data_IF_383478976135
#
_entry.id   IF_383478976135
#
_cell.length_a   1.000
_cell.length_b   1.000
_cell.length_c   1.000
_cell.angle_alpha   90.00
_cell.angle_beta   90.00
_cell.angle_gamma   90.00
#
_symmetry.space_group_name_H-M   'P 1'
#
loop_
_entity.id
_entity.type
_entity.pdbx_description
1 polymer ?
#
# COMPACT_ATOMS: atom_id res chain seq x y z
N UNK A 1 15.60 -13.16 4.62
CA UNK A 1 16.43 -14.04 4.75
C UNK A 1 15.95 -15.28 5.46
N UNK A 2 15.54 -16.69 5.76
CA UNK A 2 14.94 -16.93 6.89
C UNK A 2 16.20 -17.32 8.60
N UNK A 3 15.75 -17.55 9.06
CA UNK A 3 17.31 -17.37 10.22
C UNK A 3 18.20 -18.18 10.02
N UNK A 4 18.16 -19.53 8.72
CA UNK A 4 19.47 -20.40 8.59
C UNK A 4 20.50 -19.98 7.65
N UNK A 5 19.87 -18.42 7.25
CA UNK A 5 20.25 -17.49 6.01
C UNK A 5 20.35 -18.02 3.99
N UNK A 6 19.45 -19.42 4.32
CA UNK A 6 18.58 -19.79 2.91
C UNK A 6 17.51 -19.51 2.40
N UNK A 7 17.45 -19.76 1.19
CA UNK A 7 16.23 -19.20 0.39
C UNK A 7 15.07 -20.42 0.41
N UNK A 8 13.87 -20.21 0.60
CA UNK A 8 12.69 -21.47 0.20
C UNK A 8 12.32 -21.51 -1.15
N UNK A 9 13.03 -20.77 -1.76
CA UNK A 9 12.92 -20.34 -4.02
C UNK A 9 13.74 -20.82 -4.30
N UNK A 10 13.58 -21.62 -5.55
CA UNK A 10 14.93 -22.03 -6.08
C UNK A 10 14.32 -22.06 -8.33
N UNK A 11 15.12 -21.99 -8.96
CA UNK A 11 14.70 -22.40 -10.04
C UNK A 11 15.75 -23.03 -10.72
N UNK A 12 15.68 -23.89 -11.15
CA UNK A 12 16.79 -24.82 -11.77
C UNK A 12 18.04 -24.95 -10.72
N UNK A 13 17.64 -25.01 -9.62
CA UNK A 13 18.92 -25.37 -8.40
C UNK A 13 19.51 -24.34 -8.23
N UNK A 14 19.21 -22.73 -8.78
CA UNK A 14 19.30 -21.15 -8.23
C UNK A 14 18.60 -20.44 -7.04
N UNK A 15 19.06 -20.35 -6.05
CA UNK A 15 17.97 -19.89 -5.48
C UNK A 15 17.96 -18.38 -5.70
N UNK A 16 16.32 -18.32 -5.27
CA UNK A 16 15.56 -17.07 -5.32
C UNK A 16 15.73 -16.19 -4.32
N UNK A 17 15.88 -15.14 -3.76
CA UNK A 17 15.89 -14.62 -2.65
C UNK A 17 14.64 -14.47 -2.32
N UNK A 18 13.84 -14.35 -0.72
CA UNK A 18 12.87 -13.57 -0.23
C UNK A 18 12.88 -12.19 -0.31
N UNK A 19 11.50 -11.11 -0.65
CA UNK A 19 11.51 -10.33 -0.50
C UNK A 19 10.48 -9.66 0.63
N UNK A 20 11.15 -8.67 1.21
CA UNK A 20 10.19 -8.16 2.82
C UNK A 20 9.80 -9.21 3.35
N UNK A 21 10.23 -10.31 3.44
CA UNK A 21 10.42 -11.28 4.68
C UNK A 21 8.67 -12.46 4.22
N UNK A 22 7.95 -11.91 3.27
CA UNK A 22 6.76 -12.48 2.93
C UNK A 22 6.83 -13.31 1.48
N UNK A 23 7.40 -12.35 0.64
CA UNK A 23 7.01 -13.16 -0.89
C UNK A 23 5.79 -13.28 -1.52
N UNK A 24 5.19 -12.43 -1.06
CA UNK A 24 3.56 -12.92 -1.60
C UNK A 24 3.36 -12.90 -3.30
N UNK A 25 3.93 -12.58 -4.40
CA UNK A 25 3.82 -13.06 -5.44
C UNK A 25 4.34 -14.39 -6.05
N UNK A 26 3.97 -15.15 -5.17
CA UNK A 26 3.82 -16.36 -5.43
C UNK A 26 3.01 -17.42 -4.89
N UNK A 27 2.66 -18.69 -5.13
CA UNK A 27 1.13 -19.50 -5.04
C UNK A 27 1.43 -19.87 -3.93
N UNK A 28 2.45 -20.34 -3.01
CA UNK A 28 2.95 -20.73 -1.77
C UNK A 28 4.52 -20.02 -1.18
N UNK A 29 4.66 -19.54 -0.18
CA UNK A 29 5.82 -18.91 0.64
C UNK A 29 5.80 -19.55 1.71
N UNK A 30 6.50 -19.33 2.35
CA UNK A 30 7.45 -20.04 3.96
C UNK A 30 8.13 -18.72 4.42
N UNK A 31 7.37 -18.15 5.06
CA UNK A 31 7.88 -17.13 6.71
C UNK A 31 7.71 -17.72 7.95
N UNK A 32 8.13 -16.91 8.69
CA UNK A 32 8.60 -16.89 10.22
C UNK A 32 7.35 -16.66 10.63
N UNK A 33 7.19 -17.51 11.80
CA UNK A 33 5.98 -17.36 12.81
C UNK A 33 5.41 -16.16 13.06
N UNK A 34 6.80 -15.31 13.51
CA UNK A 34 6.28 -14.09 13.99
C UNK A 34 5.72 -12.58 12.71
N UNK A 35 6.15 -13.44 11.35
CA UNK A 35 5.07 -12.60 10.44
C UNK A 35 4.00 -13.00 10.33
N UNK A 36 3.18 -13.67 10.93
CA UNK A 36 2.11 -14.40 10.65
C UNK A 36 1.18 -13.76 11.72
N UNK A 37 -0.38 -13.64 11.16
CA UNK A 37 -1.56 -12.90 12.08
C UNK A 37 -2.25 -13.72 12.00
N UNK A 38 -2.92 -14.57 12.47
CA UNK A 38 -3.78 -15.29 12.40
C UNK A 38 -5.38 -14.08 12.57
N UNK A 39 -6.34 -14.67 11.36
CA UNK A 39 -7.43 -13.48 11.16
C UNK A 39 -8.63 -14.69 11.79
N UNK A 40 -10.00 -13.67 11.86
CA UNK A 40 -11.28 -14.18 11.23
C UNK A 40 -11.41 -15.19 10.25
N UNK A 41 -11.57 -16.52 10.07
CA UNK A 41 -11.77 -17.31 9.10
C UNK A 41 -13.20 -16.61 8.05
N UNK A 42 -14.17 -15.81 8.38
CA UNK A 42 -14.89 -15.69 7.94
C UNK A 42 -14.62 -13.68 7.26
N UNK A 43 -13.46 -13.70 7.28
CA UNK A 43 -12.91 -12.43 6.67
C UNK A 43 -12.32 -12.40 5.76
N UNK A 44 -13.21 -11.45 4.58
CA UNK A 44 -12.73 -11.18 3.00
C UNK A 44 -11.41 -11.41 2.74
N UNK A 45 -10.60 -12.62 2.42
CA UNK A 45 -9.31 -12.64 2.19
C UNK A 45 -8.92 -11.21 1.31
N UNK A 46 -9.40 -10.89 0.11
CA UNK A 46 -9.20 -9.92 -1.03
C UNK A 46 -9.00 -8.72 -0.12
N UNK A 47 -9.69 -8.30 0.71
CA UNK A 47 -9.69 -7.06 1.33
C UNK A 47 -8.83 -6.96 2.06
N UNK A 48 -8.87 -7.58 3.51
CA UNK A 48 -8.22 -8.15 4.63
C UNK A 48 -6.02 -7.99 4.14
N UNK A 49 -6.13 -8.34 2.90
CA UNK A 49 -4.86 -8.68 2.63
C UNK A 49 -4.11 -7.42 2.31
N UNK A 50 -4.59 -5.74 2.57
CA UNK A 50 -4.59 -4.75 2.30
C UNK A 50 -3.82 -4.55 4.06
N UNK A 51 -4.12 -4.66 4.87
CA UNK A 51 -4.05 -4.51 6.50
C UNK A 51 -2.53 -5.28 6.45
N UNK A 52 -2.12 -6.17 5.07
CA UNK A 52 -0.07 -6.20 5.78
C UNK A 52 0.83 -5.32 5.37
N UNK A 53 0.03 -4.44 4.61
CA UNK A 53 0.96 -2.88 4.67
C UNK A 53 0.52 -1.33 4.92
N UNK A 54 -0.27 -0.92 3.68
CA UNK A 54 -0.54 0.46 3.41
C UNK A 54 -1.52 0.73 4.73
N UNK A 55 -2.81 0.15 5.04
CA UNK A 55 -3.93 0.34 5.49
C UNK A 55 -3.63 0.79 7.11
N UNK A 56 -2.93 -0.39 7.76
CA UNK A 56 -2.57 0.12 9.29
C UNK A 56 -1.81 1.43 9.53
N UNK A 57 -0.55 1.26 8.45
CA UNK A 57 0.13 2.90 8.30
C UNK A 57 -0.67 4.06 8.46
N UNK A 58 -1.22 3.58 7.54
CA UNK A 58 -2.54 5.04 7.13
C UNK A 58 -3.36 5.44 7.75
N UNK A 59 -3.81 4.34 9.05
CA UNK A 59 -4.72 5.27 9.93
C UNK A 59 -3.61 5.49 11.39
N UNK A 60 -2.56 5.18 11.08
CA UNK A 60 -1.73 5.25 12.56
C UNK A 60 -1.39 7.08 12.17
N UNK A 61 -1.22 7.10 10.71
CA UNK A 61 -1.03 8.62 10.24
C UNK A 61 -1.98 9.64 10.43
N UNK A 62 -3.15 8.79 10.50
CA UNK A 62 -4.49 9.78 11.18
C UNK A 62 -5.52 9.72 9.29
N UNK A 63 -5.30 8.92 8.37
CA UNK A 63 -6.30 9.14 7.87
C UNK A 63 -7.56 8.98 8.02
N UNK A 64 -8.73 9.72 7.77
CA UNK A 64 -9.98 9.58 8.24
C UNK A 64 -10.91 8.86 7.17
N UNK A 65 -10.31 9.91 5.63
CA UNK A 65 -11.50 9.81 4.19
C UNK A 65 -10.60 8.50 2.87
N UNK A 66 -11.52 7.86 2.45
CA UNK A 66 -11.15 7.15 1.64
C UNK A 66 -12.01 8.02 0.53
N UNK A 67 -10.92 8.21 -0.81
CA UNK A 67 -11.32 8.82 -1.97
C UNK A 67 -10.97 7.59 -3.05
N UNK A 68 -12.27 7.14 -3.90
CA UNK A 68 -12.02 6.18 -5.15
C UNK A 68 -12.22 7.36 -6.12
N UNK A 69 -11.40 7.19 -7.13
CA UNK A 69 -11.32 8.28 -8.37
C UNK A 69 -12.96 8.14 -9.10
N UNK A 70 -12.86 6.32 -9.45
CA UNK A 70 -14.20 5.82 -10.39
C UNK A 70 -15.56 6.34 -9.49
N UNK A 71 -15.59 7.01 -8.73
CA UNK A 71 -16.60 7.38 -8.11
C UNK A 71 -17.36 8.86 -8.21
N UNK A 72 -16.28 9.31 -9.20
CA UNK A 72 -16.09 10.76 -9.19
C UNK A 72 -16.14 11.12 -10.73
N UNK A 73 -16.63 11.98 -11.07
CA UNK A 73 -16.17 12.52 -12.72
C UNK A 73 -15.31 13.27 -13.18
N UNK A 74 -15.09 14.28 -12.29
CA UNK A 74 -14.31 14.89 -11.81
C UNK A 74 -12.71 14.30 -11.51
N UNK A 75 -11.35 15.00 -12.50
CA UNK A 75 -10.32 14.50 -11.85
C UNK A 75 -9.97 14.34 -10.38
N UNK A 76 -9.11 13.20 -9.91
CA UNK A 76 -8.96 13.62 -8.25
C UNK A 76 -8.48 14.60 -7.75
N UNK A 77 -7.64 14.83 -8.28
CA UNK A 77 -7.21 16.08 -7.78
C UNK A 77 -7.81 17.39 -7.28
N UNK A 78 -9.15 17.48 -8.45
CA UNK A 78 -10.33 18.69 -8.29
C UNK A 78 -11.18 18.14 -7.53
N UNK A 79 -11.20 16.89 -7.04
CA UNK A 79 -12.10 16.21 -5.74
C UNK A 79 -12.09 16.67 -4.36
N UNK A 80 -10.02 16.39 -4.70
CA UNK A 80 -9.72 16.51 -3.16
C UNK A 80 -9.84 18.09 -2.38
N UNK A 81 -9.08 19.02 -3.97
CA UNK A 81 -8.94 20.09 -4.00
C UNK A 81 -10.84 21.15 -3.28
N UNK A 82 -12.01 20.36 -3.78
CA UNK A 82 -12.82 21.02 -3.55
C UNK A 82 -13.36 20.43 -1.77
N UNK A 83 -13.11 19.39 -1.46
CA UNK A 83 -13.44 18.39 -0.02
C UNK A 83 -12.34 19.77 0.50
N UNK A 84 -11.23 19.69 0.71
CA UNK A 84 -10.24 20.50 1.37
C UNK A 84 -10.08 21.87 1.41
N UNK A 85 -10.93 22.56 0.87
CA UNK A 85 -10.75 23.95 0.84
C UNK A 85 -9.85 24.66 -0.03
N UNK A 86 -9.34 24.14 -0.91
CA UNK A 86 -8.03 24.26 -1.49
C UNK A 86 -6.90 24.14 -1.68
N UNK A 87 -6.86 22.71 -1.30
CA UNK A 87 -5.52 21.35 -0.99
C UNK A 87 -4.94 21.12 0.32
N UNK A 88 -4.42 20.72 0.17
CA UNK A 88 -3.64 20.03 1.65
C UNK A 88 -2.34 20.05 1.80
N UNK A 89 -1.86 20.45 3.20
CA UNK A 89 -0.61 20.95 3.64
C UNK A 89 0.21 19.91 2.86
N UNK A 90 0.34 18.63 3.09
CA UNK A 90 1.05 17.60 2.26
C UNK A 90 0.06 16.52 1.48
N UNK A 91 0.62 15.76 0.80
CA UNK A 91 0.62 15.22 -0.05
C UNK A 91 1.50 14.31 -0.48
N UNK A 92 1.32 13.04 -0.33
CA UNK A 92 2.70 12.15 -0.77
C UNK A 92 1.50 11.00 -1.75
N UNK A 93 2.72 10.59 -2.81
CA UNK A 93 2.67 9.75 -3.60
C UNK A 93 3.35 8.69 -3.62
N UNK A 94 2.71 7.23 -3.58
CA UNK A 94 3.13 6.09 -3.12
C UNK A 94 2.81 5.14 -4.02
N UNK A 95 2.66 5.21 -5.15
CA UNK A 95 2.48 4.58 -6.28
C UNK A 95 3.39 4.01 -7.29
N UNK A 96 4.26 5.47 -7.45
CA UNK A 96 5.44 5.36 -8.36
C UNK A 96 4.89 5.73 -10.03
N UNK A 97 3.57 6.59 -10.26
CA UNK A 97 3.03 6.93 -11.33
C UNK A 97 3.08 8.43 -11.54
N UNK A 98 4.12 8.89 -12.31
CA UNK A 98 4.72 10.50 -12.64
C UNK A 98 3.31 11.39 -13.13
N UNK A 99 2.47 11.00 -13.72
CA UNK A 99 1.04 11.23 -13.58
C UNK A 99 0.43 12.16 -12.50
N UNK A 100 0.19 10.63 -11.44
CA UNK A 100 -0.05 11.00 -10.11
C UNK A 100 0.82 11.61 -9.10
N UNK A 101 2.02 11.62 -9.44
CA UNK A 101 3.27 12.34 -8.68
C UNK A 101 2.57 14.40 -8.81
N UNK A 102 2.67 14.58 -10.36
CA UNK A 102 2.67 15.73 -10.47
C UNK A 102 1.10 16.12 -9.71
N UNK A 103 -0.26 15.01 -10.15
CA UNK A 103 -1.46 15.41 -9.05
C UNK A 103 -1.59 15.69 -7.71
N UNK A 104 -0.48 14.84 -7.23
CA UNK A 104 -0.32 15.26 -5.97
C UNK A 104 0.17 16.50 -5.26
N UNK A 105 1.17 16.98 -6.14
CA UNK A 105 2.09 18.33 -6.46
C UNK A 105 1.06 19.62 -6.71
N UNK A 106 0.21 19.27 -7.69
CA UNK A 106 -0.98 20.24 -7.90
C UNK A 106 -1.78 20.16 -6.62
N UNK A 107 -2.00 19.28 -5.76
CA UNK A 107 -3.12 19.15 -4.74
C UNK A 107 -2.46 20.07 -3.65
N UNK A 108 -0.93 20.21 -3.80
CA UNK A 108 -0.65 20.79 -2.04
C UNK A 108 -0.44 22.43 -2.37
N UNK A 109 -1.13 22.72 -1.64
CA UNK A 109 -1.96 24.24 -1.66
C UNK A 109 -0.13 24.88 -1.25
N UNK A 110 -0.12 25.81 -1.83
CA UNK A 110 1.37 26.96 -1.45
C UNK A 110 0.46 28.10 -0.91
N UNK A 111 0.91 27.81 0.61
CA UNK A 111 1.13 28.59 2.04
C UNK A 111 -0.80 28.83 1.83
N UNK A 112 -1.23 28.75 3.50
CA UNK A 112 -1.47 30.03 4.13
C UNK A 112 -0.39 31.09 4.25
#
# INVERSE_FOLDING_TARGET
MMNDKKSRFSVGGTPIYHFTGTSTFSQYTVVHDESVTKIDPKAHLEKVCLLGCGVPTAKDFGVTEFVNPKDHDKPTQQVLVDMTDGGVDYSFECIGNVSIMRAALELSSRTR
#
